data_IF_551641759421
#
_entry.id   IF_551641759421
#
_cell.length_a   1.000
_cell.length_b   1.000
_cell.length_c   1.000
_cell.angle_alpha   90.00
_cell.angle_beta   90.00
_cell.angle_gamma   90.00
#
_symmetry.space_group_name_H-M   'P 1'
#
loop_
_entity.id
_entity.type
_entity.pdbx_description
1 polymer ?
#
# COMPACT_ATOMS: atom_id res chain seq x y z
N UNK A 1 -9.80 3.35 7.47
CA UNK A 1 -8.23 3.73 7.04
C UNK A 1 -8.54 3.97 5.46
N UNK A 2 -8.33 4.49 4.31
CA UNK A 2 -8.58 4.10 3.13
C UNK A 2 -7.15 4.15 2.17
N UNK A 3 -7.10 3.28 1.76
CA UNK A 3 -5.65 3.24 0.51
C UNK A 3 -4.54 2.71 1.52
N UNK A 4 -3.24 2.96 1.51
CA UNK A 4 -2.13 2.13 1.38
C UNK A 4 -1.52 3.10 3.06
N UNK A 5 -1.01 2.05 4.03
CA UNK A 5 -0.76 2.34 5.37
C UNK A 5 0.46 1.67 5.50
N UNK A 6 1.45 1.99 6.73
CA UNK A 6 2.61 0.92 7.21
C UNK A 6 2.66 0.83 8.42
N UNK A 7 3.25 -0.35 8.68
CA UNK A 7 3.32 -0.47 10.09
C UNK A 7 4.98 -0.38 10.37
N UNK A 8 5.54 0.40 10.75
CA UNK A 8 7.03 0.67 11.68
C UNK A 8 7.62 0.02 12.47
N UNK A 9 8.39 -1.04 11.94
CA UNK A 9 8.66 -2.64 13.12
C UNK A 9 9.80 -2.95 13.25
N UNK A 10 10.13 -3.65 14.07
CA UNK A 10 11.10 -4.11 14.17
C UNK A 10 11.25 -5.85 14.62
N UNK A 11 12.28 -6.25 13.91
CA UNK A 11 12.05 -8.08 14.15
C UNK A 11 12.80 -8.38 15.26
N UNK A 12 12.17 -9.04 16.50
CA UNK A 12 13.27 -9.51 17.53
C UNK A 12 14.05 -10.72 17.21
N UNK A 13 15.24 -11.06 18.08
CA UNK A 13 15.85 -12.37 17.95
C UNK A 13 14.84 -13.53 18.15
N UNK A 14 13.71 -13.30 18.47
CA UNK A 14 12.22 -13.95 19.31
C UNK A 14 11.70 -14.28 17.64
N UNK A 15 11.60 -14.19 16.72
CA UNK A 15 11.37 -13.44 15.24
C UNK A 15 9.48 -12.46 15.60
N UNK A 16 9.93 -12.32 16.27
CA UNK A 16 7.94 -10.85 17.16
C UNK A 16 8.42 -9.55 15.96
N UNK A 17 7.30 -8.98 15.42
CA UNK A 17 7.06 -8.06 15.04
C UNK A 17 7.01 -7.11 16.50
N UNK A 18 8.34 -6.12 16.61
CA UNK A 18 7.52 -4.50 17.50
C UNK A 18 7.05 -3.83 16.71
N UNK A 19 6.20 -3.16 16.68
CA UNK A 19 5.89 -1.95 16.08
C UNK A 19 6.01 -0.87 16.93
N UNK A 20 6.44 0.36 16.24
CA UNK A 20 6.78 1.73 17.34
C UNK A 20 6.19 2.87 16.49
N UNK A 21 5.52 2.84 15.58
CA UNK A 21 5.42 3.59 14.32
C UNK A 21 3.96 3.10 13.30
N UNK A 22 2.79 4.22 13.40
CA UNK A 22 1.90 3.68 12.04
C UNK A 22 1.81 5.01 11.30
N UNK A 23 2.13 4.52 9.82
CA UNK A 23 2.09 5.58 8.94
C UNK A 23 0.64 5.44 8.37
N UNK A 24 -0.76 6.47 8.96
CA UNK A 24 -1.56 6.01 7.98
C UNK A 24 -2.11 6.38 6.36
N UNK A 25 -0.82 6.39 5.81
CA UNK A 25 -0.60 7.16 4.29
C UNK A 25 0.39 6.17 3.59
N UNK A 26 0.85 6.45 2.11
CA UNK A 26 1.86 6.16 1.89
C UNK A 26 3.03 6.34 2.18
N UNK A 27 4.47 5.84 2.09
CA UNK A 27 5.55 6.26 2.82
C UNK A 27 6.53 6.18 2.26
N UNK A 28 8.02 6.79 2.08
CA UNK A 28 9.04 6.97 1.45
C UNK A 28 9.80 5.48 0.97
N UNK A 29 9.05 4.58 1.38
CA UNK A 29 9.66 3.24 1.58
C UNK A 29 8.95 2.19 0.13
N UNK A 30 8.11 3.27 0.07
CA UNK A 30 7.33 2.32 -1.39
C UNK A 30 8.10 2.57 -2.82
N UNK A 31 8.86 3.85 -2.69
CA UNK A 31 9.97 4.57 -3.46
C UNK A 31 10.43 3.56 -4.49
N UNK A 32 11.45 3.13 -4.01
CA UNK A 32 12.17 1.66 -4.63
C UNK A 32 10.91 1.05 -5.72
N UNK A 33 9.84 1.13 -5.22
CA UNK A 33 9.19 -0.40 -6.12
C UNK A 33 8.31 0.29 -7.10
N UNK A 34 9.18 1.33 -7.68
CA UNK A 34 8.23 2.30 -9.24
C UNK A 34 8.09 0.62 -10.18
N UNK A 35 8.97 0.05 -10.62
CA UNK A 35 8.58 -1.03 -11.27
C UNK A 35 7.97 -2.64 -11.12
N UNK A 36 7.45 -2.46 -9.92
CA UNK A 36 7.03 -3.85 -8.78
C UNK A 36 7.55 -3.68 -8.22
N UNK A 37 7.45 -5.01 -7.25
CA UNK A 37 8.64 -5.48 -5.73
C UNK A 37 7.74 -7.05 -5.82
N UNK A 38 8.72 -7.95 -5.43
CA UNK A 38 8.67 -9.29 -5.30
C UNK A 38 7.24 -9.58 -4.66
N UNK A 39 6.93 -9.01 -4.02
CA UNK A 39 5.23 -9.03 -3.36
C UNK A 39 3.80 -8.59 -4.31
N UNK A 40 4.19 -7.64 -4.98
CA UNK A 40 3.39 -7.19 -5.74
C UNK A 40 3.07 -8.21 -6.93
N UNK A 41 4.42 -8.29 -7.68
CA UNK A 41 4.59 -9.13 -8.90
C UNK A 41 3.87 -10.95 -9.07
N UNK A 42 3.62 -11.20 -7.85
CA UNK A 42 3.21 -12.42 -7.61
C UNK A 42 1.59 -12.52 -7.82
N UNK A 43 0.86 -11.02 -7.87
CA UNK A 43 -0.58 -11.34 -8.74
C UNK A 43 -0.07 -10.18 -9.92
N UNK A 44 0.19 -9.39 -9.88
CA UNK A 44 0.29 -8.12 -10.86
C UNK A 44 1.66 -7.29 -11.28
N UNK A 45 2.49 -7.83 -12.18
CA UNK A 45 3.48 -7.09 -12.72
C UNK A 45 3.32 -5.82 -12.91
N UNK A 46 4.63 -4.82 -12.46
CA UNK A 46 4.93 -3.74 -12.48
C UNK A 46 3.65 -2.73 -11.55
N UNK A 47 3.33 -3.23 -10.65
CA UNK A 47 2.54 -3.01 -9.61
C UNK A 47 3.10 -1.75 -8.66
N UNK A 48 3.14 -0.74 -8.64
CA UNK A 48 3.97 0.17 -7.79
C UNK A 48 2.98 0.69 -6.62
N UNK A 49 2.72 1.03 -5.46
CA UNK A 49 1.32 1.51 -4.34
C UNK A 49 0.47 2.59 -4.99
N UNK A 50 1.45 3.93 -5.96
CA UNK A 50 1.00 5.09 -6.42
C UNK A 50 0.36 3.95 -7.59
N UNK A 51 0.30 3.31 -7.92
CA UNK A 51 -0.29 2.97 -9.68
C UNK A 51 -1.12 1.72 -8.79
N UNK A 52 -1.09 1.41 -7.46
CA UNK A 52 -2.29 0.69 -6.84
C UNK A 52 -3.67 1.51 -6.43
N UNK A 53 -2.67 2.99 -5.65
CA UNK A 53 -4.13 3.44 -5.45
C UNK A 53 -4.56 4.49 -6.60
N UNK A 54 -4.05 4.78 -7.63
CA UNK A 54 -4.75 5.25 -9.05
C UNK A 54 -5.60 4.35 -9.53
N UNK A 55 -5.44 2.75 -9.59
CA UNK A 55 -6.52 2.02 -9.81
C UNK A 55 -7.85 1.66 -9.10
N UNK A 56 -7.13 1.87 -7.84
CA UNK A 56 -8.35 1.81 -6.80
C UNK A 56 -9.47 3.06 -7.06
N UNK A 57 -8.83 4.34 -7.54
CA UNK A 57 -9.73 5.53 -7.59
C UNK A 57 -10.53 4.76 -9.19
N UNK A 58 -9.87 4.57 -9.92
CA UNK A 58 -10.28 4.08 -11.55
C UNK A 58 -11.73 3.24 -11.69
N UNK A 59 -11.38 1.92 -10.31
CA UNK A 59 -12.14 1.07 -10.15
C UNK A 59 -13.55 1.70 -9.55
N UNK A 60 -13.67 2.82 -8.45
CA UNK A 60 -14.29 3.32 -7.62
C UNK A 60 -15.69 4.05 -8.57
N UNK A 61 -14.87 4.34 -9.78
CA UNK A 61 -15.23 5.32 -10.76
C UNK A 61 -16.50 4.34 -11.03
N UNK A 62 -15.51 3.47 -11.96
CA UNK A 62 -16.51 1.88 -13.04
C UNK A 62 -17.42 1.55 -12.42
N UNK A 63 -17.26 1.37 -10.94
CA UNK A 63 -18.30 1.07 -9.81
C UNK A 63 -19.16 1.35 -9.45
N UNK A 64 -19.55 3.10 -9.65
CA UNK A 64 -20.05 4.59 -9.30
C UNK A 64 -20.40 4.00 -8.02
N UNK A 65 -18.88 4.11 -6.93
CA UNK A 65 -19.06 4.11 -5.40
C UNK A 65 -17.61 4.74 -5.35
N UNK A 66 -17.23 5.98 -6.14
CA UNK A 66 -16.29 6.71 -5.61
C UNK A 66 -16.29 7.51 -4.38
N UNK A 67 -17.51 7.78 -4.00
CA UNK A 67 -17.81 8.23 -2.65
C UNK A 67 -17.48 7.41 -1.23
N UNK A 68 -17.22 6.05 -1.84
CA UNK A 68 -16.56 5.01 -0.46
C UNK A 68 -15.36 5.67 -0.31
N UNK A 69 -14.43 6.21 -0.90
CA UNK A 69 -13.21 6.02 -0.89
C UNK A 69 -12.88 7.55 -0.78
N UNK A 70 -13.40 8.67 -0.89
CA UNK A 70 -13.22 9.99 -0.66
C UNK A 70 -13.43 10.05 0.83
N UNK A 71 -13.69 11.20 1.55
CA UNK A 71 -13.90 12.09 2.91
C UNK A 71 -13.31 13.19 3.05
#
# INVERSE_FOLDING_TARGET
>A
MIGSFCLETIVTDKLEFRVFEISARIVAGSNPFVGGSPYSDINEPFMSTGRRIARSIKKAIENDCLEKILS
#
